data_IF_293241720131
#
_entry.id   IF_293241720131
#
_cell.length_a   1.000
_cell.length_b   1.000
_cell.length_c   1.000
_cell.angle_alpha   90.00
_cell.angle_beta   90.00
_cell.angle_gamma   90.00
#
_symmetry.space_group_name_H-M   'P 1'
#
loop_
_entity.id
_entity.type
_entity.pdbx_description
1 polymer ?
#
# COMPACT_ATOMS: atom_id res chain seq x y z
N UNK A 1 -21.24 -19.25 -19.31
CA UNK A 1 -20.17 -18.06 -18.51
C UNK A 1 -21.15 -17.10 -18.35
N UNK A 2 -22.25 -16.64 -18.96
CA UNK A 2 -23.33 -15.66 -18.96
C UNK A 2 -23.76 -15.47 -17.48
N UNK A 3 -24.00 -16.87 -16.48
CA UNK A 3 -24.53 -17.01 -15.35
C UNK A 3 -24.07 -16.38 -14.24
N UNK A 4 -22.57 -16.17 -14.09
CA UNK A 4 -21.79 -15.45 -12.96
C UNK A 4 -22.10 -14.25 -12.95
N UNK A 5 -21.95 -13.38 -14.23
CA UNK A 5 -22.11 -12.17 -14.57
C UNK A 5 -22.62 -11.67 -14.16
N UNK A 6 -24.01 -12.32 -14.53
CA UNK A 6 -25.72 -11.46 -14.14
C UNK A 6 -25.93 -11.80 -12.30
N UNK A 7 -25.63 -12.95 -11.80
CA UNK A 7 -25.32 -13.26 -10.59
C UNK A 7 -24.36 -11.89 -9.25
N UNK A 8 -23.43 -11.58 -10.21
CA UNK A 8 -22.56 -10.53 -9.73
C UNK A 8 -23.47 -8.74 -9.68
N UNK A 9 -23.61 -8.50 -10.84
CA UNK A 9 -24.85 -7.77 -11.28
C UNK A 9 -25.81 -7.87 -10.28
N UNK A 10 -26.47 -8.57 -9.76
CA UNK A 10 -27.94 -8.81 -9.56
C UNK A 10 -27.81 -8.31 -7.67
N UNK A 11 -27.11 -8.22 -7.32
CA UNK A 11 -26.82 -7.44 -6.15
C UNK A 11 -26.70 -6.31 -5.65
N UNK A 12 -26.31 -5.40 -6.71
CA UNK A 12 -26.23 -4.15 -6.45
C UNK A 12 -27.17 -3.06 -7.54
N UNK A 13 -27.34 -1.81 -6.42
CA UNK A 13 -28.69 -1.00 -6.87
C UNK A 13 -27.97 -0.28 -7.80
N UNK A 14 -28.92 0.38 -8.73
CA UNK A 14 -28.80 0.88 -9.65
C UNK A 14 -27.15 1.84 -9.95
N UNK A 15 -26.95 2.63 -8.78
CA UNK A 15 -25.69 3.53 -8.85
C UNK A 15 -24.24 2.50 -8.52
N UNK A 16 -24.64 1.63 -7.56
CA UNK A 16 -23.54 0.70 -7.40
C UNK A 16 -22.92 -0.60 -9.02
N UNK A 17 -24.31 -0.71 -9.66
CA UNK A 17 -24.09 -1.25 -10.69
C UNK A 17 -23.39 -0.48 -12.07
N UNK A 18 -23.62 0.72 -12.32
CA UNK A 18 -23.24 1.91 -13.06
C UNK A 18 -21.98 1.96 -12.69
N UNK A 19 -20.80 1.91 -11.28
CA UNK A 19 -19.67 1.70 -11.22
C UNK A 19 -19.02 0.17 -11.49
N UNK A 20 -19.68 -0.98 -11.45
CA UNK A 20 -19.45 -2.21 -11.95
C UNK A 20 -19.27 -2.43 -13.26
N UNK A 21 -20.47 -1.74 -14.27
CA UNK A 21 -19.93 -2.13 -15.36
C UNK A 21 -19.74 -0.82 -16.57
N UNK A 22 -19.15 0.13 -15.29
CA UNK A 22 -18.09 1.50 -16.46
C UNK A 22 -16.51 0.69 -16.62
N UNK A 23 -16.51 -0.19 -16.72
CA UNK A 23 -15.03 -1.33 -17.26
C UNK A 23 -13.73 -0.52 -18.00
N UNK A 24 -14.37 0.46 -18.94
CA UNK A 24 -13.33 1.24 -20.00
C UNK A 24 -13.17 2.75 -19.15
N UNK A 25 -11.91 2.83 -19.49
CA UNK A 25 -11.36 4.57 -18.80
C UNK A 25 -11.14 4.53 -17.27
N UNK A 26 -10.41 5.82 -17.42
CA UNK A 26 -10.58 6.20 -16.02
C UNK A 26 -11.38 6.37 -15.51
N UNK A 27 -12.19 5.90 -13.88
CA UNK A 27 -13.40 6.55 -13.49
C UNK A 27 -13.29 6.39 -11.78
N UNK A 28 -13.83 7.86 -11.77
CA UNK A 28 -13.80 7.92 -10.05
C UNK A 28 -15.18 8.14 -9.37
N UNK A 29 -15.12 7.54 -8.13
CA UNK A 29 -16.28 7.45 -7.29
C UNK A 29 -16.72 7.70 -6.25
N UNK A 30 -17.40 8.73 -6.37
CA UNK A 30 -17.81 10.01 -4.93
C UNK A 30 -18.77 9.24 -4.25
N UNK A 31 -18.27 8.59 -3.25
CA UNK A 31 -19.31 8.00 -2.41
C UNK A 31 -19.48 8.51 -0.96
N UNK A 32 -20.81 8.58 -0.85
CA UNK A 32 -21.05 8.65 1.10
C UNK A 32 -20.46 7.83 1.47
N UNK A 33 -20.65 8.18 2.89
CA UNK A 33 -20.58 7.28 4.21
C UNK A 33 -21.44 6.07 4.14
N UNK A 34 -21.42 4.81 4.19
CA UNK A 34 -22.02 3.96 4.18
C UNK A 34 -22.74 3.54 3.03
N UNK A 35 -22.61 3.87 1.78
CA UNK A 35 -23.00 3.87 -0.25
C UNK A 35 -22.46 2.65 -0.28
N UNK A 36 -21.65 1.80 0.47
CA UNK A 36 -21.27 0.74 -0.41
C UNK A 36 -20.60 0.82 -1.09
N UNK A 37 -19.24 1.59 -1.33
CA UNK A 37 -18.49 1.94 -2.41
C UNK A 37 -17.74 0.99 -2.11
N UNK A 38 -17.08 0.11 -1.19
CA UNK A 38 -15.85 -1.19 -1.37
C UNK A 38 -17.11 -2.56 -2.27
N UNK A 39 -18.22 -2.46 -2.07
CA UNK A 39 -19.04 -3.43 -2.60
C UNK A 39 -18.95 -3.12 -3.92
N UNK A 40 -18.95 -1.59 -4.25
CA UNK A 40 -19.07 -1.26 -5.59
C UNK A 40 -18.01 -1.45 -6.73
N UNK A 41 -16.97 -1.28 -6.03
CA UNK A 41 -15.44 -1.47 -6.73
C UNK A 41 -14.95 -3.04 -6.34
N UNK A 42 -15.61 -3.82 -5.67
CA UNK A 42 -15.28 -5.23 -5.50
C UNK A 42 -15.79 -6.16 -6.77
N UNK A 43 -17.22 -5.45 -6.88
CA UNK A 43 -18.11 -6.30 -7.79
C UNK A 43 -17.60 -5.94 -9.34
N UNK A 44 -17.84 -4.60 -9.65
CA UNK A 44 -16.56 -3.64 -10.92
C UNK A 44 -15.41 -5.06 -11.01
N UNK A 45 -14.53 -5.52 -10.06
CA UNK A 45 -13.58 -6.33 -10.87
C UNK A 45 -13.86 -7.53 -10.90
N UNK A 46 -14.63 -8.17 -9.91
CA UNK A 46 -15.17 -9.57 -10.49
C UNK A 46 -16.08 -9.53 -11.68
N UNK A 47 -16.77 -8.49 -12.38
CA UNK A 47 -17.66 -8.48 -13.57
C UNK A 47 -16.78 -8.38 -14.54
N UNK A 48 -15.51 -7.38 -14.35
CA UNK A 48 -14.82 -7.40 -15.67
C UNK A 48 -13.50 -8.12 -15.59
N UNK A 49 -13.74 -9.41 -14.71
CA UNK A 49 -12.39 -10.31 -14.69
C UNK A 49 -13.39 -11.52 -15.15
N UNK A 50 -15.03 -12.06 -14.94
CA UNK A 50 -15.74 -13.15 -15.11
C UNK A 50 -16.07 -12.50 -16.84
N UNK A 51 -16.17 -11.39 -17.57
CA UNK A 51 -16.25 -10.99 -18.83
C UNK A 51 -15.16 -11.30 -19.60
N UNK A 52 -14.32 -11.15 -18.97
CA UNK A 52 -13.00 -11.35 -20.03
C UNK A 52 -12.01 -10.07 -20.39
N UNK A 53 -13.13 -8.87 -19.65
CA UNK A 53 -11.97 -7.76 -19.99
C UNK A 53 -10.91 -7.11 -19.00
N UNK A 54 -10.79 -7.61 -17.60
CA UNK A 54 -9.68 -7.75 -16.68
C UNK A 54 -9.30 -8.94 -16.46
N UNK A 55 -7.68 -8.95 -16.99
CA UNK A 55 -6.73 -9.90 -16.47
C UNK A 55 -6.50 -9.79 -14.95
N UNK A 56 -7.36 -10.79 -14.15
CA UNK A 56 -6.56 -10.35 -12.20
C UNK A 56 -5.10 -10.25 -12.36
N UNK A 57 -4.42 -10.80 -13.08
CA UNK A 57 -3.04 -11.14 -12.42
C UNK A 57 -2.59 -9.35 -12.91
N UNK A 58 -2.93 -8.48 -13.70
CA UNK A 58 -2.63 -7.25 -14.27
C UNK A 58 -3.47 -5.91 -12.90
N UNK A 59 -4.11 -6.60 -12.16
CA UNK A 59 -4.53 -5.79 -11.46
C UNK A 59 -4.14 -5.72 -9.81
N UNK A 60 -4.21 -4.34 -9.53
CA UNK A 60 -3.86 -3.95 -8.37
C UNK A 60 -4.69 -3.45 -7.92
N UNK A 61 -5.44 -3.35 -6.27
CA UNK A 61 -6.51 -2.85 -5.59
C UNK A 61 -5.62 -2.40 -4.56
N UNK A 62 -5.43 -1.11 -4.42
CA UNK A 62 -4.76 -0.48 -3.15
C UNK A 62 -5.71 -0.01 -2.21
N UNK A 63 -5.20 -0.14 -0.79
CA UNK A 63 -6.39 0.54 0.63
C UNK A 63 -4.94 1.04 1.76
N UNK A 64 -5.41 1.86 2.02
CA UNK A 64 -4.90 2.17 3.51
C UNK A 64 -4.46 1.36 4.45
N UNK A 65 -5.30 0.84 4.42
CA UNK A 65 -5.18 -0.27 6.01
C UNK A 65 -4.86 -1.73 5.55
N UNK A 66 -4.20 -2.37 6.51
CA UNK A 66 -4.33 -3.84 6.49
C UNK A 66 -5.77 -4.60 6.58
N UNK A 67 -6.59 -4.36 7.41
CA UNK A 67 -7.81 -4.69 7.67
C UNK A 67 -8.29 -4.79 5.84
N UNK A 68 -8.67 -3.72 5.50
CA UNK A 68 -9.34 -3.00 4.21
C UNK A 68 -9.11 -4.10 3.08
N UNK A 69 -7.47 -4.24 3.08
CA UNK A 69 -6.82 -5.18 2.15
C UNK A 69 -7.40 -6.64 2.00
N UNK A 70 -7.42 -7.06 3.79
CA UNK A 70 -8.07 -8.59 4.01
C UNK A 70 -9.49 -8.44 3.84
N UNK A 71 -10.60 -7.75 4.25
CA UNK A 71 -11.91 -7.76 3.89
C UNK A 71 -11.96 -7.76 2.18
N UNK A 72 -10.91 -6.87 1.54
CA UNK A 72 -11.56 -6.78 0.05
C UNK A 72 -11.13 -8.17 -0.54
N UNK A 73 -10.03 -8.37 -0.28
CA UNK A 73 -9.67 -9.90 -0.81
C UNK A 73 -10.48 -11.34 -0.29
N UNK A 74 -11.74 -11.06 0.86
CA UNK A 74 -12.27 -12.00 1.13
C UNK A 74 -13.56 -12.14 0.17
N UNK A 75 -13.85 -10.49 -0.16
CA UNK A 75 -15.35 -9.93 -0.65
C UNK A 75 -14.48 -10.93 -2.34
N UNK A 76 -13.60 -10.67 -2.94
CA UNK A 76 -13.48 -10.90 -4.18
C UNK A 76 -13.39 -12.36 -4.04
N UNK A 77 -12.27 -13.21 -3.15
CA UNK A 77 -13.05 -14.41 -3.54
C UNK A 77 -14.24 -15.04 -3.59
N UNK A 78 -14.72 -14.40 -2.26
CA UNK A 78 -16.65 -14.88 -2.44
C UNK A 78 -17.16 -14.74 -3.56
N UNK A 79 -16.75 -14.05 -4.19
CA UNK A 79 -17.23 -13.78 -5.89
C UNK A 79 -16.62 -14.40 -7.22
N UNK A 80 -15.51 -15.58 -6.25
CA UNK A 80 -14.86 -16.05 -7.69
C UNK A 80 -13.28 -15.52 -8.02
N UNK A 81 -13.25 -14.66 -7.41
CA UNK A 81 -12.45 -13.51 -7.80
C UNK A 81 -10.84 -14.00 -7.03
N UNK A 82 -10.01 -14.92 -6.65
CA UNK A 82 -8.83 -15.12 -6.01
C UNK A 82 -7.70 -14.25 -6.70
N UNK A 83 -7.50 -13.87 -7.90
CA UNK A 83 -6.16 -13.85 -8.24
C UNK A 83 -5.51 -12.41 -8.06
N UNK A 84 -6.38 -11.19 -7.76
CA UNK A 84 -6.49 -9.92 -7.90
C UNK A 84 -5.43 -9.34 -6.57
N UNK A 85 -4.17 -9.00 -6.66
CA UNK A 85 -3.56 -8.22 -5.61
C UNK A 85 -4.55 -7.44 -4.86
N UNK A 86 -4.97 -7.19 -3.97
CA UNK A 86 -5.20 -6.46 -2.79
C UNK A 86 -4.00 -5.91 -1.63
N UNK A 87 -3.74 -5.10 -1.47
CA UNK A 87 -2.61 -4.69 -0.45
C UNK A 87 -2.90 -3.14 -0.31
N UNK A 88 -1.94 -2.83 1.20
CA UNK A 88 -1.60 -1.35 1.14
C UNK A 88 -0.57 -0.90 0.34
N UNK A 89 -0.67 0.82 0.32
CA UNK A 89 0.26 1.12 -0.29
C UNK A 89 1.61 0.95 0.07
N UNK A 90 1.55 0.87 1.52
CA UNK A 90 3.30 0.06 1.76
C UNK A 90 3.87 -1.22 1.11
N UNK A 91 2.77 -2.06 1.26
CA UNK A 91 2.92 -3.75 0.91
C UNK A 91 3.10 -3.60 -0.56
N UNK A 92 2.72 -2.98 -1.43
CA UNK A 92 2.71 -2.71 -2.27
C UNK A 92 4.09 -2.36 -2.61
N UNK A 93 4.50 -0.75 -2.23
CA UNK A 93 5.66 -0.12 -2.90
C UNK A 93 6.96 -0.95 -1.85
N UNK A 94 6.88 -1.82 -1.18
CA UNK A 94 7.98 -2.92 -0.38
C UNK A 94 7.70 -4.36 -1.56
N UNK A 95 6.93 -4.31 -2.15
CA UNK A 95 7.61 -5.68 -3.11
C UNK A 95 7.52 -5.12 -4.11
N UNK A 96 7.30 -3.99 -5.23
CA UNK A 96 8.48 -3.24 -6.11
C UNK A 96 9.69 -2.87 -5.92
N UNK A 97 9.96 -2.67 -4.47
CA UNK A 97 11.22 -2.11 -4.28
C UNK A 97 12.11 -3.77 -3.71
N UNK A 98 11.48 -5.02 -3.68
CA UNK A 98 12.32 -5.74 -2.99
C UNK A 98 12.14 -6.59 -4.98
N UNK A 99 11.30 -6.21 -5.97
CA UNK A 99 11.58 -6.74 -7.23
C UNK A 99 12.26 -6.01 -8.14
N UNK A 100 12.54 -4.86 -7.55
CA UNK A 100 13.50 -4.26 -8.61
C UNK A 100 14.65 -3.93 -8.10
N UNK A 101 15.06 -4.29 -6.79
CA UNK A 101 16.12 -4.12 -6.03
C UNK A 101 17.82 -4.26 -6.61
N UNK A 102 17.56 -5.78 -6.92
CA UNK A 102 18.85 -6.20 -8.00
C UNK A 102 19.03 -5.91 -9.14
N UNK A 103 18.12 -4.60 -9.96
CA UNK A 103 18.67 -4.54 -11.17
C UNK A 103 19.08 -2.90 -11.00
N UNK A 104 18.36 -2.04 -10.05
CA UNK A 104 18.32 -0.70 -10.02
C UNK A 104 19.43 -0.44 -8.85
N UNK A 105 19.92 -0.93 -8.00
CA UNK A 105 20.86 -0.52 -6.83
C UNK A 105 21.60 -1.68 -6.52
N UNK A 106 20.99 -2.89 -6.85
CA UNK A 106 22.46 -4.43 -6.29
C UNK A 106 22.69 -4.66 -5.44
N UNK A 107 23.01 -5.32 -5.30
CA UNK A 107 23.46 -6.38 -4.05
C UNK A 107 22.08 -6.61 -2.90
N UNK A 108 22.74 -6.95 -1.92
CA UNK A 108 21.48 -7.76 -0.93
C UNK A 108 20.50 -6.56 -0.56
N UNK A 109 19.35 -6.76 -0.42
CA UNK A 109 17.97 -5.75 0.15
C UNK A 109 18.01 -5.64 1.23
N UNK A 110 18.12 -4.64 2.24
CA UNK A 110 18.46 -4.21 3.39
C UNK A 110 17.28 -4.63 4.44
N UNK A 111 17.47 -5.33 5.53
CA UNK A 111 16.22 -5.63 6.51
C UNK A 111 15.30 -4.36 7.04
N UNK A 112 14.45 -4.72 6.59
CA UNK A 112 13.20 -3.57 7.23
C UNK A 112 13.69 -3.38 8.71
N UNK A 113 13.64 -2.31 8.98
CA UNK A 113 13.34 -1.60 10.53
C UNK A 113 12.04 -2.09 11.00
N UNK A 114 11.84 -2.79 11.71
CA UNK A 114 10.25 -3.22 12.72
C UNK A 114 9.84 -2.57 14.52
N UNK A 115 11.52 -2.08 14.61
CA UNK A 115 11.33 -1.38 15.94
C UNK A 115 12.90 -0.25 15.46
N UNK A 116 12.19 1.03 16.11
CA UNK A 116 13.15 2.21 16.20
C UNK A 116 13.94 2.07 17.46
N UNK A 117 13.56 1.59 18.38
CA UNK A 117 13.52 1.69 19.75
C UNK A 117 14.75 0.32 19.77
N UNK A 118 13.95 -0.65 19.96
CA UNK A 118 15.46 -1.62 19.40
C UNK A 118 16.96 -1.06 18.42
N UNK A 119 16.72 -0.36 17.83
CA UNK A 119 17.81 -0.61 17.09
C UNK A 119 18.69 1.31 17.24
N UNK A 120 17.79 1.98 17.80
CA UNK A 120 18.39 2.92 18.89
C UNK A 120 18.69 2.71 20.21
N UNK A 121 18.26 1.37 21.29
CA UNK A 121 19.37 0.99 22.38
C UNK A 121 20.90 0.34 21.60
N UNK A 122 20.82 -0.67 20.12
CA UNK A 122 21.92 -1.19 19.63
C UNK A 122 22.79 0.05 19.55
N UNK A 123 22.90 1.08 19.27
CA UNK A 123 23.38 1.83 18.42
C UNK A 123 24.01 2.83 19.85
N UNK A 124 23.09 2.94 20.77
CA UNK A 124 23.55 3.37 22.16
C UNK A 124 24.55 3.00 23.07
N UNK A 125 24.28 1.53 23.00
CA UNK A 125 25.49 0.74 23.43
C UNK A 125 27.03 0.96 22.78
N UNK A 126 26.23 0.23 21.04
CA UNK A 126 28.04 0.59 20.66
C UNK A 126 28.38 2.19 20.89
N UNK A 127 27.96 2.62 20.82
CA UNK A 127 28.43 4.28 21.23
C UNK A 127 29.07 4.78 22.67
N UNK A 128 28.65 3.36 23.69
CA UNK A 128 29.09 3.51 25.11
C UNK A 128 28.33 4.64 26.36
N UNK A 129 26.64 4.81 25.39
CA UNK A 129 26.19 5.93 26.32
C UNK A 129 25.21 5.03 27.27
N UNK A 130 25.74 4.98 28.40
CA UNK A 130 25.50 4.69 29.71
C UNK A 130 24.30 5.53 30.25
N UNK A 131 23.25 5.25 31.04
CA UNK A 131 22.16 5.69 31.43
C UNK A 131 21.32 5.19 32.40
N UNK A 132 20.91 5.73 33.70
CA UNK A 132 20.42 5.30 34.45
C UNK A 132 18.41 5.10 34.13
N UNK A 133 18.23 5.74 33.37
CA UNK A 133 16.94 6.43 32.84
C UNK A 133 16.83 6.03 30.80
N UNK A 134 17.51 4.82 31.23
CA UNK A 134 17.59 4.39 29.40
C UNK A 134 16.63 4.38 28.16
N UNK A 135 14.86 4.13 29.16
CA UNK A 135 13.91 4.51 28.58
C UNK A 135 13.39 5.87 28.33
N UNK A 136 13.62 6.73 29.10
CA UNK A 136 13.66 8.15 28.95
C UNK A 136 14.49 9.03 27.10
N UNK A 137 15.58 8.46 27.71
CA UNK A 137 16.29 9.01 26.60
C UNK A 137 16.60 8.14 25.35
N UNK A 138 16.02 7.15 25.10
CA UNK A 138 16.02 6.55 24.09
C UNK A 138 14.28 7.24 23.29
N UNK A 139 13.20 7.47 23.79
CA UNK A 139 12.21 8.65 23.85
C UNK A 139 12.87 9.67 23.18
N UNK A 140 13.32 10.42 24.26
CA UNK A 140 13.96 11.90 23.60
C UNK A 140 14.67 11.46 22.32
N UNK A 141 16.00 10.51 22.09
CA UNK A 141 16.81 10.82 20.76
C UNK A 141 15.32 9.91 19.80
N UNK A 142 14.85 9.95 19.88
CA UNK A 142 14.30 9.33 18.89
C UNK A 142 13.34 10.46 18.58
N UNK A 143 12.55 11.54 19.76
CA UNK A 143 12.02 12.88 18.82
C UNK A 143 13.18 13.36 18.25
N UNK A 144 14.27 13.67 18.41
CA UNK A 144 15.39 14.10 17.82
C UNK A 144 15.38 13.94 16.80
N UNK A 145 15.55 12.64 16.34
CA UNK A 145 15.49 12.30 15.09
C UNK A 145 14.31 12.20 14.58
N UNK A 146 13.26 12.03 14.78
CA UNK A 146 11.86 12.52 14.08
C UNK A 146 11.80 14.32 13.53
N UNK A 147 12.56 15.03 14.68
CA UNK A 147 12.45 16.54 14.61
C UNK A 147 13.36 16.81 13.24
N UNK A 148 14.60 16.29 13.67
CA UNK A 148 15.92 16.20 12.21
C UNK A 148 15.18 15.83 10.87
N UNK A 149 14.62 15.01 11.15
CA UNK A 149 13.80 14.37 9.87
C UNK A 149 13.08 15.67 8.73
N UNK A 150 12.20 16.46 9.84
CA UNK A 150 11.48 17.48 9.32
C UNK A 150 12.25 18.53 8.96
N UNK A 151 13.56 18.61 9.74
CA UNK A 151 14.10 20.19 8.98
C UNK A 151 15.10 19.98 8.66
N UNK A 152 16.05 18.95 8.48
CA UNK A 152 16.88 19.01 7.95
C UNK A 152 17.00 18.24 6.18
N UNK A 153 16.04 17.67 6.26
CA UNK A 153 15.75 16.82 4.84
C UNK A 153 14.14 17.21 4.22
N UNK A 154 14.28 18.29 3.89
CA UNK A 154 12.94 18.65 3.45
C UNK A 154 12.58 18.29 2.04
N UNK A 155 13.55 17.58 1.88
CA UNK A 155 13.39 17.01 0.12
C UNK A 155 12.76 15.80 0.61
N UNK A 156 13.18 14.83 1.56
CA UNK A 156 12.56 13.45 1.92
C UNK A 156 11.14 13.41 2.09
N UNK A 157 10.70 14.80 2.23
CA UNK A 157 9.10 14.60 2.90
C UNK A 157 8.25 15.13 1.45
N UNK A 158 9.28 16.05 0.31
CA UNK A 158 9.31 16.55 -0.91
C UNK A 158 8.90 14.60 -1.76
N UNK A 159 9.66 14.14 -1.65
CA UNK A 159 9.88 13.00 -1.91
C UNK A 159 8.88 11.59 -1.51
N UNK A 160 7.96 12.22 -0.37
CA UNK A 160 6.88 10.98 -0.20
C UNK A 160 5.62 11.59 -0.88
N UNK A 161 5.74 12.94 -0.81
CA UNK A 161 4.24 13.53 -1.71
C UNK A 161 4.27 13.76 -3.27
N UNK A 162 5.28 13.80 -3.92
CA UNK A 162 6.00 13.65 -4.99
C UNK A 162 6.62 12.25 -5.95
N UNK A 163 6.10 11.81 -6.88
CA UNK A 163 6.61 10.98 -7.47
C UNK A 163 7.90 10.78 -8.12
N UNK A 164 8.48 10.71 -7.24
CA UNK A 164 10.35 10.60 -7.47
C UNK A 164 10.96 9.91 -8.90
N UNK A 165 11.76 10.84 -9.04
CA UNK A 165 12.75 9.98 -10.72
C UNK A 165 13.52 9.64 -10.45
N UNK A 166 14.32 8.87 -11.65
CA UNK A 166 15.37 7.95 -11.46
C UNK A 166 16.37 8.62 -10.56
N UNK A 167 16.47 9.71 -10.78
CA UNK A 167 17.60 10.16 -10.75
C UNK A 167 17.94 10.77 -9.19
N UNK A 168 16.42 11.08 -8.98
CA UNK A 168 16.20 11.57 -7.20
C UNK A 168 16.74 10.84 -6.31
N UNK A 169 16.44 9.45 -6.59
CA UNK A 169 16.90 8.28 -5.70
C UNK A 169 18.48 8.12 -5.13
N UNK A 170 19.09 8.70 -7.00
CA UNK A 170 20.22 8.14 -6.66
C UNK A 170 21.14 9.07 -5.79
N UNK A 171 20.57 10.17 -5.81
CA UNK A 171 21.13 11.50 -4.92
C UNK A 171 21.19 11.49 -3.38
N UNK A 172 20.21 10.40 -2.89
CA UNK A 172 19.88 10.56 -1.24
C UNK A 172 20.77 9.29 -1.08
N UNK A 173 21.05 8.15 -1.91
CA UNK A 173 22.11 7.07 -1.65
C UNK A 173 22.96 7.25 -1.86
N UNK A 174 23.52 8.30 -1.86
CA UNK A 174 25.21 8.81 -1.90
C UNK A 174 25.34 9.98 -0.47
#
# INVERSE_FOLDING_TARGET
MAQLADEILSSLDPQQRSVATALKGPVCVIAGAGTGKTRAITHRLAYGVDIGVIDPKRVLALTFTARAAGEMRTRLRSLGVASIAARTFHAAALKQLIYFWPETLGGRFPSLLTSKTGFLSEAMTRANISSSKKSSLLRDLAGEIEWAKVLTWPQINTCKDLAITPESLTQVAR
#
